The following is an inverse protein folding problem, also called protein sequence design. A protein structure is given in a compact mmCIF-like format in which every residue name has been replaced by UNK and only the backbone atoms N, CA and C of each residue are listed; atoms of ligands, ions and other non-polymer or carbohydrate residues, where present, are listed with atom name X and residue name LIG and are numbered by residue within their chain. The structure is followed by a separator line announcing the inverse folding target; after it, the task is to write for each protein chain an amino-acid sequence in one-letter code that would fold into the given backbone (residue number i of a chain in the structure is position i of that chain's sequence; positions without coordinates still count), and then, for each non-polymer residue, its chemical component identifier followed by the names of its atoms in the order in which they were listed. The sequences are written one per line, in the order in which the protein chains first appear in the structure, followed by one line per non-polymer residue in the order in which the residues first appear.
data_IF_671387694734
#
_entry.id   IF_671387694734
#
_cell.length_a   1.000
_cell.length_b   1.000
_cell.length_c   1.000
_cell.angle_alpha   90.00
_cell.angle_beta   90.00
_cell.angle_gamma   90.00
#
_symmetry.space_group_name_H-M   'P 1'
#
loop_
_entity.id
_entity.type
_entity.pdbx_description
1 polymer ?
#
# COMPACT_ATOMS: atom_id res chain seq x y z
N UNK A 1 -8.26 -10.45 12.43
CA UNK A 1 -6.47 -9.37 12.76
C UNK A 1 -6.33 -8.90 11.60
N UNK A 2 -7.14 -7.23 11.32
CA UNK A 2 -7.17 -6.81 10.53
C UNK A 2 -6.00 -7.02 9.35
N UNK A 3 -6.47 -6.76 7.94
CA UNK A 3 -5.71 -7.17 6.68
C UNK A 3 -4.68 -6.32 6.51
N UNK A 4 -4.65 -5.16 6.63
CA UNK A 4 -3.85 -3.59 6.27
C UNK A 4 -2.75 -3.43 7.37
N UNK A 5 -2.20 -4.64 7.89
CA UNK A 5 -0.85 -4.81 8.98
C UNK A 5 -0.03 -4.84 7.97
N UNK A 6 0.01 -5.76 6.72
CA UNK A 6 1.14 -5.98 5.84
C UNK A 6 0.69 -5.00 4.24
N UNK A 7 1.06 -3.67 4.78
CA UNK A 7 1.25 -2.88 3.47
C UNK A 7 3.25 -2.49 2.61
N UNK A 8 3.11 -3.01 1.40
CA UNK A 8 4.36 -2.49 1.46
C UNK A 8 4.25 -0.86 0.47
N UNK A 9 4.85 -0.64 0.29
CA UNK A 9 5.23 0.59 -0.90
C UNK A 9 6.60 0.21 -1.65
N UNK A 10 6.42 0.24 -2.91
CA UNK A 10 7.29 0.17 -3.96
C UNK A 10 7.58 1.50 -4.83
N UNK A 11 8.13 2.02 -5.43
CA UNK A 11 8.46 2.52 -6.46
C UNK A 11 8.81 2.35 -7.76
N UNK A 12 8.63 2.37 -8.52
CA UNK A 12 8.88 1.51 -10.21
C UNK A 12 9.04 2.80 -11.13
N UNK A 13 9.96 2.36 -11.74
CA UNK A 13 10.45 3.20 -12.91
C UNK A 13 9.91 2.62 -14.17
N UNK A 14 8.64 2.96 -14.79
CA UNK A 14 8.27 1.91 -16.10
C UNK A 14 9.11 2.78 -16.96
N UNK A 15 9.53 4.01 -17.63
CA UNK A 15 9.64 5.09 -18.24
C UNK A 15 10.90 5.73 -17.65
N UNK A 16 12.07 5.89 -18.68
CA UNK A 16 13.01 6.84 -18.05
C UNK A 16 12.96 8.32 -17.49
N UNK A 17 12.96 8.25 -16.12
CA UNK A 17 12.27 9.70 -15.38
C UNK A 17 10.65 9.38 -14.93
N UNK A 18 10.15 8.46 -15.29
CA UNK A 18 8.69 8.42 -14.82
C UNK A 18 8.50 7.36 -13.67
N UNK A 19 8.09 8.05 -12.37
CA UNK A 19 8.30 7.28 -11.24
C UNK A 19 6.96 6.87 -10.93
N UNK A 20 6.33 5.42 -10.69
CA UNK A 20 5.07 5.45 -10.22
C UNK A 20 5.36 5.12 -8.75
N UNK A 21 4.71 5.19 -7.57
CA UNK A 21 4.22 4.41 -6.30
C UNK A 21 3.52 3.21 -6.51
N UNK A 22 3.36 2.41 -5.91
CA UNK A 22 2.45 1.03 -6.20
C UNK A 22 2.61 0.53 -4.44
N UNK A 23 1.28 0.65 -3.86
CA UNK A 23 1.02 -0.27 -2.51
C UNK A 23 0.35 -1.36 -2.71
N UNK A 24 1.23 -2.56 -2.05
CA UNK A 24 0.87 -3.53 -2.24
C UNK A 24 0.17 -3.91 -0.80
N UNK A 25 -0.68 -5.16 -0.97
CA UNK A 25 -0.82 -5.66 0.11
C UNK A 25 -0.54 -7.27 0.39
N UNK A 26 -0.30 -7.94 1.59
CA UNK A 26 0.13 -8.75 1.66
C UNK A 26 -1.12 -10.05 1.29
N UNK A 27 -1.24 -11.23 0.97
CA UNK A 27 -1.81 -11.97 0.63
C UNK A 27 -1.68 -12.86 1.41
N UNK A 28 -2.46 -13.12 2.79
CA UNK A 28 -2.31 -14.39 3.41
C UNK A 28 -2.87 -15.42 3.12
N UNK A 29 -2.83 -16.45 2.33
CA UNK A 29 -3.52 -17.49 1.74
C UNK A 29 -3.60 -18.40 3.33
N UNK A 30 -5.10 -18.80 4.02
CA UNK A 30 -4.94 -19.13 5.13
C UNK A 30 -5.02 -20.83 4.48
N UNK A 31 -4.99 -21.40 3.86
CA UNK A 31 -4.44 -22.79 3.05
C UNK A 31 -3.05 -23.10 2.73
N UNK A 32 -2.58 -22.50 2.38
CA UNK A 32 -1.40 -22.68 1.55
C UNK A 32 -0.12 -22.33 1.99
N UNK A 33 0.72 -23.82 2.38
CA UNK A 33 1.66 -24.81 2.92
C UNK A 33 3.08 -23.90 1.76
N UNK A 34 2.55 -22.76 1.24
CA UNK A 34 3.43 -22.01 0.15
C UNK A 34 4.28 -20.71 1.02
N UNK A 35 5.28 -21.33 1.40
CA UNK A 35 6.63 -19.69 2.10
C UNK A 35 7.12 -18.56 1.45
N UNK A 36 6.01 -18.54 0.86
CA UNK A 36 6.13 -17.18 0.16
C UNK A 36 4.92 -15.83 0.25
N UNK A 37 5.77 -15.22 1.16
CA UNK A 37 4.67 -13.98 1.28
C UNK A 37 4.11 -13.68 -0.24
N UNK A 38 2.68 -13.97 -0.45
CA UNK A 38 2.12 -13.21 -1.76
C UNK A 38 2.05 -12.01 -1.86
N UNK A 39 2.07 -11.09 -2.39
CA UNK A 39 2.00 -9.41 -2.44
C UNK A 39 1.01 -9.22 -3.47
N UNK A 40 -0.26 -8.51 -3.60
CA UNK A 40 -1.06 -7.92 -4.38
C UNK A 40 -1.07 -6.57 -4.52
N UNK A 41 -0.94 -5.83 -6.00
CA UNK A 41 -1.57 -4.46 -6.07
C UNK A 41 -2.38 -3.75 -5.29
N UNK A 42 -2.48 -2.96 -4.51
CA UNK A 42 -3.86 -2.48 -3.59
C UNK A 42 -4.09 -1.32 -4.21
N UNK A 43 -2.77 -0.36 -4.88
CA UNK A 43 -3.05 0.94 -5.08
C UNK A 43 -2.12 1.45 -6.00
N UNK A 44 -1.93 2.21 -7.57
CA UNK A 44 -1.17 2.64 -7.94
C UNK A 44 -1.29 4.31 -7.80
N UNK A 45 -0.17 4.88 -8.44
CA UNK A 45 -0.03 6.60 -8.68
C UNK A 45 -0.59 6.28 -9.92
N UNK A 46 -1.89 7.63 -10.28
CA UNK A 46 -2.43 7.38 -11.03
C UNK A 46 -1.81 8.54 -12.43
N UNK A 47 -0.51 8.94 -11.85
CA UNK A 47 0.55 10.07 -12.82
C UNK A 47 1.70 9.16 -12.65
N UNK A 48 2.89 9.99 -12.98
CA UNK A 48 3.98 9.70 -13.06
C UNK A 48 4.81 10.34 -12.39
N UNK A 49 6.12 10.44 -11.37
CA UNK A 49 6.21 11.13 -10.58
C UNK A 49 7.94 11.90 -11.61
N UNK A 50 8.11 13.39 -11.32
CA UNK A 50 9.36 13.07 -12.22
C UNK A 50 10.43 12.88 -11.10
N UNK A 51 10.72 12.18 -9.88
CA UNK A 51 11.68 11.47 -9.31
C UNK A 51 11.41 10.35 -8.56
N UNK A 52 12.69 9.53 -8.05
CA UNK A 52 11.72 8.31 -6.76
C UNK A 52 11.64 9.05 -5.65
N UNK A 53 12.12 9.49 -5.02
CA UNK A 53 12.01 10.27 -3.99
C UNK A 53 10.73 11.12 -4.02
N UNK A 54 9.78 11.85 -4.99
CA UNK A 54 8.58 12.47 -4.99
C UNK A 54 7.35 11.45 -5.11
N UNK A 55 8.00 10.40 -6.05
CA UNK A 55 7.15 8.96 -5.57
C UNK A 55 7.29 8.58 -4.17
N UNK A 56 8.00 8.18 -3.86
CA UNK A 56 8.25 7.75 -2.20
C UNK A 56 7.53 8.37 -1.47
N UNK A 57 7.79 10.05 -1.59
CA UNK A 57 6.78 10.99 -0.70
C UNK A 57 5.40 10.80 -0.50
N UNK A 58 4.91 10.82 -1.94
CA UNK A 58 3.62 10.62 -2.30
C UNK A 58 2.96 9.19 -1.96
N UNK A 59 3.51 8.20 -2.54
CA UNK A 59 3.44 6.67 -1.83
C UNK A 59 3.02 6.91 -0.33
N UNK A 60 4.01 7.57 0.60
CA UNK A 60 3.93 7.14 1.76
C UNK A 60 2.95 7.86 2.62
N UNK A 61 2.41 9.60 1.94
CA UNK A 61 1.21 9.90 2.29
C UNK A 61 0.05 9.06 2.23
N UNK A 62 0.10 8.39 1.05
CA UNK A 62 -0.59 7.21 0.41
C UNK A 62 -0.63 6.21 1.62
N UNK A 63 0.08 5.76 1.83
CA UNK A 63 0.09 5.07 2.74
C UNK A 63 -0.31 5.42 4.18
N UNK A 64 0.07 6.26 4.96
CA UNK A 64 -0.24 6.87 6.06
C UNK A 64 -2.07 6.85 6.21
N UNK A 65 -2.36 7.82 4.87
CA UNK A 65 -3.90 8.08 4.94
C UNK A 65 -4.93 6.44 4.96
N UNK A 66 -3.99 5.34 4.55
CA UNK A 66 -5.12 4.29 4.58
C UNK A 66 -4.92 3.30 6.45
N UNK A 67 -3.38 3.49 6.90
CA UNK A 67 -2.88 3.18 7.77
C UNK A 67 -4.22 4.33 8.97
N UNK A 68 -4.58 5.42 8.69
CA UNK A 68 -5.08 5.92 9.90
C UNK A 68 -6.79 5.92 9.78
N UNK A 69 -7.13 5.45 8.56
CA UNK A 69 -8.32 5.13 8.47
C UNK A 69 -8.70 3.58 8.88
N UNK A 70 -7.78 2.61 8.24
CA UNK A 70 -7.77 1.48 9.32
C UNK A 70 -7.75 1.68 11.30
N UNK A 71 -7.40 2.30 11.53
CA UNK A 71 -7.26 2.62 12.69
C UNK A 71 -8.44 3.22 14.14
N UNK A 72 -9.65 3.39 12.87
CA UNK A 72 -10.47 4.56 13.25
C UNK A 72 -11.89 3.22 13.03
N UNK A 73 -11.82 1.86 13.94
CA UNK A 73 -12.73 1.13 13.58
C UNK A 73 -14.11 1.91 14.88
N UNK A 74 -15.13 2.50 15.01
CA UNK A 74 -15.99 3.04 15.62
C UNK A 74 -15.58 3.79 16.70
N UNK A 75 -15.36 5.21 16.51
CA UNK A 75 -16.16 6.14 17.28
C UNK A 75 -17.58 6.58 17.15
N UNK A 76 -18.39 5.72 17.03
CA UNK A 76 -19.76 6.12 17.00
C UNK A 76 -21.12 5.18 17.47
N UNK A 77 -21.29 4.43 18.44
CA UNK A 77 -22.57 4.20 18.89
C UNK A 77 -22.90 2.87 20.08
N UNK A 78 -23.16 3.27 20.91
CA UNK A 78 -23.09 3.20 22.18
C UNK A 78 -23.27 3.58 23.68
N UNK A 79 -23.89 4.56 24.18
CA UNK A 79 -25.80 4.44 24.38
C UNK A 79 -26.25 5.79 24.92
#
# INVERSE_FOLDING_TARGET
MSALNDLALTVEEREPGRFYWVLLEAVHDTGSTADTLGYRPLRVAAQPQPSYSSALALGTAALKKLATTATHPDAGGSA
#
